data_IF_829267626093
#
_entry.id   IF_829267626093
#
_cell.length_a   1.000
_cell.length_b   1.000
_cell.length_c   1.000
_cell.angle_alpha   90.00
_cell.angle_beta   90.00
_cell.angle_gamma   90.00
#
_symmetry.space_group_name_H-M   'P 1'
#
loop_
_entity.id
_entity.type
_entity.pdbx_description
1 polymer ?
#
# COMPACT_ATOMS: atom_id res chain seq x y z
N UNK A 1 -22.62 -0.51 3.82
CA UNK A 1 -21.89 -0.91 5.29
C UNK A 1 -20.66 -0.77 5.14
N UNK A 2 -20.14 0.48 5.41
CA UNK A 2 -18.44 1.53 5.08
C UNK A 2 -17.91 0.57 6.20
N UNK A 3 -16.82 -0.35 5.88
CA UNK A 3 -16.10 -0.48 7.03
C UNK A 3 -14.86 0.43 7.47
N UNK A 4 -14.87 0.64 8.14
CA UNK A 4 -13.91 1.65 8.78
C UNK A 4 -12.45 0.84 8.86
N UNK A 5 -11.67 0.46 7.77
CA UNK A 5 -10.58 0.45 7.79
C UNK A 5 -9.66 0.71 9.21
N UNK A 6 -8.56 -0.21 10.44
CA UNK A 6 -8.37 0.55 11.12
C UNK A 6 -6.83 -0.44 10.71
N UNK A 7 -5.71 0.64 10.67
CA UNK A 7 -4.56 0.23 11.00
C UNK A 7 -3.88 -0.53 11.85
N UNK A 8 -4.42 -0.87 12.56
CA UNK A 8 -4.13 -1.59 13.62
C UNK A 8 -4.36 -3.39 13.44
N UNK A 9 -5.45 -3.24 13.00
CA UNK A 9 -6.30 -4.32 12.23
C UNK A 9 -5.43 -4.88 10.80
N UNK A 10 -4.92 -3.75 10.55
CA UNK A 10 -3.44 -4.60 9.18
C UNK A 10 -2.74 -5.61 9.55
N UNK A 11 -2.75 -6.55 8.78
CA UNK A 11 -1.31 -7.50 8.73
C UNK A 11 -0.05 -6.80 8.59
N UNK A 12 1.41 -7.54 9.17
CA UNK A 12 2.29 -6.77 9.02
C UNK A 12 2.56 -6.62 7.59
N UNK A 13 2.58 -7.06 6.87
CA UNK A 13 2.90 -7.26 5.94
C UNK A 13 2.10 -6.81 4.64
N UNK A 14 0.97 -6.36 4.93
CA UNK A 14 0.37 -5.18 4.70
C UNK A 14 0.69 -3.73 4.71
N UNK A 15 0.66 -3.61 5.99
CA UNK A 15 1.45 -1.95 6.38
C UNK A 15 2.65 -1.62 5.69
N UNK A 16 3.53 -2.55 5.64
CA UNK A 16 4.72 -2.65 4.87
C UNK A 16 4.67 -2.21 3.54
N UNK A 17 3.97 -3.19 3.06
CA UNK A 17 3.40 -2.85 1.49
C UNK A 17 2.90 -1.68 1.26
N UNK A 18 2.46 -1.32 2.30
CA UNK A 18 1.73 0.46 2.06
C UNK A 18 2.85 1.90 2.48
N UNK A 19 3.77 1.16 3.33
CA UNK A 19 4.78 2.36 3.64
C UNK A 19 5.66 2.31 2.23
N UNK A 20 5.78 1.10 1.78
CA UNK A 20 7.00 1.20 0.68
C UNK A 20 5.87 1.77 -0.81
N UNK A 21 4.93 1.60 -0.76
CA UNK A 21 4.27 1.79 -1.83
C UNK A 21 3.88 3.59 -1.81
N UNK A 22 4.03 3.99 -0.75
CA UNK A 22 3.76 5.26 -0.19
C UNK A 22 4.98 6.16 -0.28
N UNK A 23 6.33 5.42 -0.01
CA UNK A 23 8.14 5.81 -0.40
C UNK A 23 7.97 5.85 -1.88
N UNK A 24 7.67 5.55 -2.66
CA UNK A 24 7.98 4.76 -3.91
C UNK A 24 6.77 5.08 -4.75
N UNK A 25 5.93 6.23 -4.49
CA UNK A 25 4.72 6.80 -5.10
C UNK A 25 3.80 5.34 -5.94
N UNK A 26 3.80 4.65 -5.73
CA UNK A 26 2.93 3.14 -5.82
C UNK A 26 3.72 2.31 -5.91
N UNK A 27 3.39 0.74 -6.39
CA UNK A 27 3.65 -0.03 -6.58
C UNK A 27 4.10 -0.71 -8.14
N UNK A 28 5.14 -1.20 -8.84
CA UNK A 28 4.54 -1.95 -10.18
C UNK A 28 5.43 -3.56 -10.51
N UNK A 29 3.91 -3.90 -10.83
CA UNK A 29 3.89 -5.25 -10.71
C UNK A 29 5.11 -5.91 -11.72
N UNK A 30 5.80 -6.86 -11.48
CA UNK A 30 6.94 -7.48 -12.22
C UNK A 30 6.77 -9.21 -12.31
N UNK A 31 7.76 -9.51 -13.03
CA UNK A 31 7.03 -11.14 -13.14
C UNK A 31 7.32 -11.98 -11.63
N UNK A 32 7.94 -11.60 -10.69
CA UNK A 32 8.12 -11.83 -9.12
C UNK A 32 7.23 -11.48 -8.35
N UNK A 33 6.08 -10.31 -8.50
CA UNK A 33 5.25 -10.16 -7.69
C UNK A 33 5.07 -8.34 -8.01
N UNK A 34 5.26 -7.68 -6.92
CA UNK A 34 5.53 -5.79 -6.57
C UNK A 34 5.63 -5.28 -5.68
N UNK A 35 6.96 -4.66 -6.63
CA UNK A 35 8.14 -4.12 -5.85
C UNK A 35 7.76 -2.26 -6.19
N UNK A 36 8.46 -1.55 -5.12
CA UNK A 36 8.36 -0.04 -5.12
C UNK A 36 8.10 0.24 -6.58
N UNK A 37 7.60 1.25 -7.14
CA UNK A 37 7.43 1.76 -8.63
C UNK A 37 8.87 2.68 -8.51
N UNK A 38 9.63 3.13 -7.96
CA UNK A 38 10.72 3.52 -7.95
C UNK A 38 11.97 2.50 -7.19
N UNK A 39 11.85 1.72 -7.10
CA UNK A 39 12.84 0.44 -5.92
C UNK A 39 13.77 -0.16 -7.34
N UNK A 40 14.73 -0.08 -7.12
CA UNK A 40 15.99 -1.23 -8.00
C UNK A 40 15.50 -2.17 -8.75
N UNK A 41 14.82 -2.65 -9.43
CA UNK A 41 14.69 -3.86 -10.25
C UNK A 41 15.02 -5.01 -9.43
N UNK A 42 16.07 -5.27 -8.60
CA UNK A 42 16.76 -6.59 -8.26
C UNK A 42 16.44 -6.45 -6.75
N UNK A 43 16.07 -5.33 -6.17
CA UNK A 43 15.61 -5.15 -4.72
C UNK A 43 14.75 -6.51 -4.27
N UNK A 44 15.73 -6.76 -3.25
CA UNK A 44 14.72 -8.06 -2.43
C UNK A 44 13.06 -7.91 -2.01
N UNK A 45 13.01 -6.50 -1.82
CA UNK A 45 11.92 -6.01 -1.10
C UNK A 45 10.60 -6.63 -1.95
N UNK A 46 10.01 -7.74 -1.98
CA UNK A 46 8.92 -7.68 -3.08
C UNK A 46 8.00 -8.04 -2.30
N UNK A 47 6.55 -7.95 -2.63
CA UNK A 47 5.43 -7.99 -2.42
C UNK A 47 4.10 -9.34 -3.40
N UNK A 48 4.00 -10.18 -2.59
CA UNK A 48 3.34 -11.16 -3.47
C UNK A 48 1.50 -10.62 -3.45
N UNK A 49 1.31 -11.44 -5.03
CA UNK A 49 -0.07 -10.91 -5.63
C UNK A 49 -1.25 -10.48 -4.53
N UNK A 50 -1.78 -11.62 -3.29
CA UNK A 50 -2.28 -11.94 -2.52
C UNK A 50 -2.17 -10.56 -1.64
N UNK A 51 -1.15 -9.91 -1.20
CA UNK A 51 -1.53 -8.75 -0.27
C UNK A 51 -2.10 -7.57 -1.06
N UNK A 52 -1.44 -7.54 -2.25
CA UNK A 52 -1.59 -6.50 -3.19
C UNK A 52 -3.28 -6.33 -3.36
N UNK A 53 -3.81 -7.71 -3.96
CA UNK A 53 -4.85 -7.49 -3.97
C UNK A 53 -6.06 -7.25 -2.68
N UNK A 54 -5.76 -7.67 -1.70
CA UNK A 54 -6.68 -7.08 -0.43
C UNK A 54 -6.45 -5.86 -0.10
N UNK A 55 -5.22 -5.34 -0.04
CA UNK A 55 -5.17 -3.63 -0.06
C UNK A 55 -6.04 -3.18 -1.57
N UNK A 56 -6.18 -4.12 -2.85
CA UNK A 56 -7.28 -3.49 -3.28
C UNK A 56 -8.79 -3.46 -2.97
N UNK A 57 -8.69 -4.57 -2.92
CA UNK A 57 -10.22 -5.33 -2.25
C UNK A 57 -10.79 -3.91 -0.99
N UNK A 58 -9.79 -3.69 0.15
CA UNK A 58 -9.81 -2.85 0.90
C UNK A 58 -10.11 -1.29 0.90
N UNK A 59 -9.85 -0.91 -0.93
CA UNK A 59 -9.69 0.38 -1.56
C UNK A 59 -8.62 1.21 -0.83
N UNK A 60 -7.82 0.27 -0.66
CA UNK A 60 -6.49 1.33 -0.23
C UNK A 60 -5.13 1.32 -1.50
N UNK A 61 -5.77 0.48 -2.60
CA UNK A 61 -5.18 0.75 -3.71
C UNK A 61 -5.72 0.80 -4.32
N UNK A 62 -5.20 0.90 -6.24
CA UNK A 62 -5.79 0.53 -7.20
C UNK A 62 -5.10 0.92 -8.28
N UNK A 63 -5.39 -0.11 -9.26
CA UNK A 63 -4.67 0.05 -10.75
C UNK A 63 -4.58 1.12 -11.51
N UNK A 64 -3.49 1.85 -11.87
CA UNK A 64 -3.62 2.74 -12.74
C UNK A 64 -4.49 2.70 -13.97
N UNK A 65 -4.83 3.77 -13.97
CA UNK A 65 -5.33 3.53 -15.12
C UNK A 65 -5.38 3.77 -16.78
N UNK A 66 -3.80 3.96 -16.72
CA UNK A 66 -2.97 4.28 -18.28
C UNK A 66 -2.08 2.89 -18.63
N UNK A 67 -1.65 2.57 -16.90
CA UNK A 67 -0.51 1.25 -16.52
C UNK A 67 -0.93 0.66 -15.85
N UNK A 68 -1.92 -1.01 -16.33
CA UNK A 68 -2.54 -2.24 -15.56
C UNK A 68 -0.88 -2.02 -14.49
N UNK A 69 0.02 -2.63 -14.73
CA UNK A 69 1.10 -3.18 -14.12
C UNK A 69 1.45 -1.72 -12.91
N UNK A 70 0.86 -0.94 -12.94
CA UNK A 70 1.03 0.18 -11.85
C UNK A 70 -0.17 0.54 -10.80
N UNK A 71 0.55 0.11 -9.81
CA UNK A 71 -0.65 0.40 -8.71
C UNK A 71 -0.18 1.15 -7.66
N UNK A 72 -1.36 1.88 -7.26
CA UNK A 72 -1.51 3.91 -6.59
C UNK A 72 -2.57 3.54 -5.81
N UNK A 73 -1.95 3.75 -4.36
CA UNK A 73 -2.69 4.81 -3.47
C UNK A 73 -3.29 5.37 -3.54
N UNK A 74 -5.13 4.76 -2.64
CA UNK A 74 -6.01 5.99 -2.85
C UNK A 74 -6.19 6.68 -1.93
N UNK A 75 -6.80 7.63 -1.97
CA UNK A 75 -7.34 9.09 -0.88
C UNK A 75 -7.29 7.95 0.31
N UNK A 76 -8.33 7.08 0.00
CA UNK A 76 -8.63 6.40 1.69
C UNK A 76 -7.07 5.55 2.48
N UNK A 77 -6.19 5.43 1.65
CA UNK A 77 -4.96 4.87 2.41
C UNK A 77 -4.14 5.98 2.57
N UNK A 78 -4.28 7.74 1.84
CA UNK A 78 -3.62 8.93 2.52
C UNK A 78 -4.46 8.80 4.26
N UNK A 79 -5.37 8.97 4.02
CA UNK A 79 -6.27 9.36 4.99
C UNK A 79 -6.21 8.37 6.63
N UNK A 80 -5.90 7.06 6.15
CA UNK A 80 -5.34 6.36 6.84
C UNK A 80 -3.43 6.79 7.53
N UNK A 81 -3.24 6.85 6.69
CA UNK A 81 -1.50 7.25 7.52
C UNK A 81 -1.63 9.08 7.85
N UNK A 82 -2.71 9.48 7.54
CA UNK A 82 -2.33 10.51 8.70
C UNK A 82 -3.36 10.52 10.06
N UNK A 83 -4.28 9.99 9.52
CA UNK A 83 -4.72 9.10 10.62
C UNK A 83 -4.29 8.35 12.17
N UNK A 84 -3.18 7.36 11.40
CA UNK A 84 -2.13 7.05 12.57
C UNK A 84 -0.90 8.07 13.14
N UNK A 85 -0.44 8.89 12.30
CA UNK A 85 0.27 10.01 12.65
C UNK A 85 -0.15 10.62 13.62
N UNK A 86 -1.71 10.93 13.53
CA UNK A 86 -2.55 11.92 14.58
C UNK A 86 -2.46 11.41 15.91
N UNK A 87 -2.95 9.42 16.08
CA UNK A 87 -2.60 9.17 17.03
C UNK A 87 -1.62 8.65 17.55
N UNK A 88 -0.48 9.03 17.09
CA UNK A 88 1.10 8.55 17.57
C UNK A 88 1.39 10.25 18.11
N UNK A 89 0.79 11.56 17.72
CA UNK A 89 1.57 12.58 18.42
C UNK A 89 0.45 13.01 19.44
N UNK A 90 -0.69 12.16 19.68
CA UNK A 90 -1.43 12.64 20.95
C UNK A 90 -1.23 11.81 22.05
N UNK A 91 -0.26 11.13 21.60
CA UNK A 91 0.19 9.95 22.56
C UNK A 91 1.44 9.71 23.79
N UNK A 92 2.20 10.90 23.16
CA UNK A 92 3.58 10.95 23.77
C UNK A 92 3.47 12.73 25.13
#
# INVERSE_FOLDING_TARGET
MQKTLDWAALPPTAKLCLDVARIHNGLVKTEHGYIGRTAAPETDQRFGAVVVAALMRDGLATSDAFDERLVVLTDAATALFLFQRKNTEVGS
#
